data_IF_524296950828
#
_entry.id   IF_524296950828
#
_cell.length_a   1.000
_cell.length_b   1.000
_cell.length_c   1.000
_cell.angle_alpha   90.00
_cell.angle_beta   90.00
_cell.angle_gamma   90.00
#
_symmetry.space_group_name_H-M   'P 1'
#
loop_
_entity.id
_entity.type
_entity.pdbx_description
1 polymer ?
#
# COMPACT_ATOMS: atom_id res chain seq x y z
N UNK A 1 -17.13 -2.96 -22.26
CA UNK A 1 -16.74 -2.05 -21.54
C UNK A 1 -15.45 -1.75 -20.80
N UNK A 2 -14.86 -0.51 -21.11
CA UNK A 2 -13.37 -0.58 -21.02
C UNK A 2 -12.61 0.60 -20.01
N UNK A 3 -12.04 -0.05 -19.44
CA UNK A 3 -11.14 0.52 -18.07
C UNK A 3 -10.11 1.55 -19.00
N UNK A 4 -9.98 2.89 -18.48
CA UNK A 4 -9.09 4.09 -19.09
C UNK A 4 -8.24 4.10 -17.81
N UNK A 5 -8.33 3.82 -16.64
CA UNK A 5 -7.51 4.14 -15.66
C UNK A 5 -7.81 3.45 -14.25
N UNK A 6 -6.65 3.24 -13.70
CA UNK A 6 -6.69 2.30 -12.56
C UNK A 6 -6.00 2.90 -11.20
N UNK A 7 -6.55 3.58 -10.13
CA UNK A 7 -5.64 4.61 -9.35
C UNK A 7 -5.34 4.56 -8.08
N UNK A 8 -4.39 4.23 -7.19
CA UNK A 8 -4.13 4.48 -5.44
C UNK A 8 -3.36 6.17 -4.93
N UNK A 9 -4.61 6.35 -4.25
CA UNK A 9 -3.61 7.68 -3.41
C UNK A 9 -3.52 7.46 -1.84
N UNK A 10 -3.08 8.58 -1.56
CA UNK A 10 -3.20 9.15 0.30
C UNK A 10 -3.88 10.19 0.44
N UNK A 11 -5.15 10.52 0.88
CA UNK A 11 -5.13 11.59 0.97
C UNK A 11 -5.63 11.28 2.87
N UNK A 12 -5.03 12.24 3.82
CA UNK A 12 -5.64 12.44 4.89
C UNK A 12 -4.59 11.07 5.33
N UNK A 13 -3.79 10.71 5.15
CA UNK A 13 -3.19 9.49 6.01
C UNK A 13 -4.33 8.05 5.70
N UNK A 14 -5.05 7.88 4.87
CA UNK A 14 -6.57 6.79 4.33
C UNK A 14 -5.70 6.58 2.56
N UNK A 15 -5.64 5.00 1.96
CA UNK A 15 -5.64 4.97 1.38
C UNK A 15 -7.07 4.87 0.16
N UNK A 16 -6.95 5.62 -0.45
CA UNK A 16 -7.78 5.53 -1.63
C UNK A 16 -7.30 4.98 -2.55
N UNK A 17 -8.69 4.12 -3.80
CA UNK A 17 -8.45 3.64 -4.95
C UNK A 17 -9.68 3.98 -5.69
N UNK A 18 -9.65 4.07 -7.37
CA UNK A 18 -10.87 4.11 -7.65
C UNK A 18 -9.94 3.22 -9.54
N UNK A 19 -11.31 3.34 -10.18
CA UNK A 19 -11.43 3.25 -11.82
C UNK A 19 -12.14 3.83 -12.20
N UNK A 20 -11.56 4.55 -13.48
CA UNK A 20 -12.29 5.39 -14.41
C UNK A 20 -12.47 4.06 -15.95
N UNK A 21 -13.70 4.88 -16.53
CA UNK A 21 -13.82 3.80 -17.36
C UNK A 21 -15.25 4.44 -18.45
N UNK A 22 -14.79 3.88 -19.72
CA UNK A 22 -16.18 4.42 -20.34
C UNK A 22 -16.77 2.94 -21.30
N UNK A 23 -18.15 3.16 -21.67
CA UNK A 23 -19.15 2.29 -22.42
C UNK A 23 -18.53 2.14 -24.20
N UNK A 24 -18.33 1.38 -24.11
CA UNK A 24 -17.75 1.28 -25.47
C UNK A 24 -18.87 1.48 -26.67
N UNK A 25 -20.23 1.24 -26.67
CA UNK A 25 -21.65 1.17 -27.01
C UNK A 25 -22.41 2.18 -26.33
N UNK A 26 -21.71 3.38 -26.09
CA UNK A 26 -22.37 4.73 -26.24
C UNK A 26 -21.50 5.79 -25.21
N UNK A 27 -21.85 6.87 -24.85
CA UNK A 27 -21.08 7.88 -24.87
C UNK A 27 -21.08 8.06 -23.45
N UNK A 28 -21.77 7.14 -22.12
CA UNK A 28 -21.63 6.97 -20.34
C UNK A 28 -19.94 6.72 -20.73
N UNK A 29 -19.53 7.25 -19.60
CA UNK A 29 -18.01 7.09 -18.73
C UNK A 29 -18.95 7.30 -17.36
N UNK A 30 -17.47 6.44 -16.63
CA UNK A 30 -17.71 6.27 -14.89
C UNK A 30 -16.66 6.39 -14.38
N UNK A 31 -16.65 7.17 -13.05
CA UNK A 31 -15.40 7.17 -12.52
C UNK A 31 -16.00 6.34 -10.65
N UNK A 32 -15.43 5.21 -10.43
CA UNK A 32 -15.59 4.57 -9.32
C UNK A 32 -14.64 5.06 -8.24
N UNK A 33 -14.56 5.77 -7.57
CA UNK A 33 -13.70 6.18 -6.12
C UNK A 33 -14.49 5.75 -4.47
N UNK A 34 -13.36 4.68 -4.10
CA UNK A 34 -13.54 3.90 -2.77
C UNK A 34 -12.32 4.31 -1.63
N UNK A 35 -12.67 4.14 -0.56
CA UNK A 35 -11.71 4.57 0.59
C UNK A 35 -11.48 3.39 1.59
N UNK A 36 -10.62 2.95 2.18
CA UNK A 36 -10.23 1.87 3.39
C UNK A 36 -8.87 1.61 3.52
N UNK A 37 -8.89 0.53 4.41
CA UNK A 37 -7.78 -0.23 4.91
C UNK A 37 -6.56 -1.19 4.23
N UNK A 38 -7.87 -1.72 2.58
CA UNK A 38 -7.13 -2.60 2.20
C UNK A 38 -7.93 -2.24 0.48
N UNK A 39 -6.85 -2.32 -0.23
CA UNK A 39 -7.12 -1.78 -2.03
C UNK A 39 -7.94 -3.30 -2.51
N UNK A 40 -8.91 -3.37 -2.95
CA UNK A 40 -9.75 -4.14 -3.96
C UNK A 40 -8.74 -4.55 -4.59
N UNK A 41 -9.17 -6.87 -4.34
CA UNK A 41 -7.95 -7.77 -4.90
C UNK A 41 -7.69 -7.11 -6.46
N UNK A 42 -8.76 -6.50 -7.42
CA UNK A 42 -9.07 -6.44 -8.67
C UNK A 42 -8.29 -5.32 -9.35
N UNK A 43 -7.97 -3.95 -8.66
CA UNK A 43 -7.24 -2.69 -8.17
C UNK A 43 -6.31 -3.10 -8.20
N UNK A 44 -5.38 -3.88 -7.01
CA UNK A 44 -4.27 -4.35 -6.66
C UNK A 44 -3.58 -4.83 -8.18
N UNK A 45 -4.20 -5.94 -8.29
CA UNK A 45 -3.56 -6.48 -9.73
C UNK A 45 -3.33 -5.81 -10.43
N UNK A 46 -4.42 -4.46 -10.75
CA UNK A 46 -4.11 -4.06 -12.20
C UNK A 46 -2.91 -3.21 -12.13
N UNK A 47 -2.99 -2.45 -10.90
CA UNK A 47 -1.48 -1.73 -10.05
C UNK A 47 -0.05 -2.36 -10.21
N UNK A 48 -0.44 -4.08 -9.66
CA UNK A 48 0.96 -4.11 -9.69
C UNK A 48 1.67 -4.80 -11.15
N UNK A 49 0.20 -5.22 -12.13
CA UNK A 49 0.96 -5.35 -13.58
C UNK A 49 1.21 -4.57 -14.17
N UNK A 50 1.08 -3.14 -13.73
CA UNK A 50 1.34 -1.90 -14.76
C UNK A 50 2.50 -1.26 -14.33
N UNK A 51 2.37 -0.92 -12.76
CA UNK A 51 3.51 -0.35 -12.14
C UNK A 51 4.84 -1.59 -11.63
N UNK A 52 4.52 -2.49 -11.56
CA UNK A 52 5.71 -3.70 -11.00
C UNK A 52 5.10 -3.47 -9.20
N UNK A 53 5.79 -4.61 -8.18
CA UNK A 53 6.32 -4.46 -7.05
C UNK A 53 6.73 -3.55 -6.50
N UNK A 54 6.43 -2.84 -5.45
CA UNK A 54 7.03 -1.83 -4.81
C UNK A 54 7.58 -3.18 -3.04
N UNK A 55 8.60 -2.73 -2.44
CA UNK A 55 9.35 -2.97 -1.24
C UNK A 55 9.58 -2.10 -0.15
N UNK A 56 9.30 -2.41 0.57
CA UNK A 56 9.60 -1.55 2.39
C UNK A 56 10.27 -2.46 2.97
N UNK A 57 11.55 -1.79 3.44
CA UNK A 57 12.40 -2.29 4.00
C UNK A 57 13.09 -1.24 5.24
N UNK A 58 13.22 -1.99 6.63
CA UNK A 58 14.09 -1.06 7.95
C UNK A 58 15.27 -0.68 7.25
N UNK A 59 15.47 0.82 7.25
CA UNK A 59 16.78 1.35 7.26
C UNK A 59 17.98 0.64 8.36
N UNK A 60 17.50 0.27 9.09
CA UNK A 60 18.28 -0.53 10.55
C UNK A 60 17.29 -1.56 11.07
N UNK A 61 18.01 -3.04 10.58
CA UNK A 61 17.12 -4.36 11.34
C UNK A 61 17.09 -4.53 12.43
N UNK A 62 17.94 -3.35 13.27
CA UNK A 62 17.94 -3.45 14.58
C UNK A 62 17.20 -3.01 15.29
N UNK A 63 16.01 -2.03 14.79
CA UNK A 63 15.22 -1.30 14.95
C UNK A 63 14.26 -2.04 16.16
N UNK A 64 13.96 -1.53 17.20
CA UNK A 64 13.13 -1.94 18.59
C UNK A 64 11.66 -2.19 17.47
N UNK A 65 11.20 -3.28 18.59
CA UNK A 65 10.22 -4.15 18.07
C UNK A 65 8.91 -3.40 18.16
N UNK A 66 9.38 -2.57 19.25
CA UNK A 66 7.80 -1.61 20.18
C UNK A 66 7.58 -0.82 19.11
N UNK A 67 8.68 0.43 18.41
CA UNK A 67 7.79 1.58 17.66
C UNK A 67 7.58 0.67 16.23
N UNK A 68 7.89 -0.26 16.13
CA UNK A 68 7.53 -1.07 14.21
C UNK A 68 6.08 -1.19 14.68
N UNK A 69 5.91 -2.36 15.79
CA UNK A 69 4.27 -2.97 15.86
C UNK A 69 3.20 -1.74 15.99
N UNK A 70 3.89 -0.82 17.07
CA UNK A 70 3.00 0.33 17.52
C UNK A 70 2.23 0.75 16.10
N UNK A 71 3.61 1.29 15.34
CA UNK A 71 2.94 1.89 13.68
C UNK A 71 2.37 1.04 12.90
N UNK A 72 2.38 -0.16 12.78
CA UNK A 72 1.90 -1.18 12.07
C UNK A 72 0.54 -1.50 12.63
N UNK A 73 0.08 -1.17 14.05
CA UNK A 73 -1.45 -1.45 14.39
C UNK A 73 -2.32 -0.07 13.82
N UNK A 74 -1.35 0.72 13.48
CA UNK A 74 -1.78 2.10 13.31
C UNK A 74 -2.69 1.94 12.14
N UNK A 75 -1.74 1.58 10.86
CA UNK A 75 -2.42 1.75 9.18
C UNK A 75 -3.43 1.05 8.97
N UNK A 76 -3.60 -0.50 9.53
CA UNK A 76 -4.46 -1.31 9.22
C UNK A 76 -5.34 -1.94 10.00
N UNK A 77 -5.46 -1.13 11.02
CA UNK A 77 -6.11 -2.44 12.21
C UNK A 77 -5.50 -3.69 12.47
N UNK A 78 -5.02 -3.72 12.61
CA UNK A 78 -4.51 -5.31 12.48
C UNK A 78 -4.40 -5.38 14.06
N UNK A 79 -4.59 -6.86 13.49
CA UNK A 79 -5.04 -7.29 15.17
C UNK A 79 -3.08 -7.67 15.60
N UNK A 80 -2.50 -8.09 16.57
CA UNK A 80 -1.04 -7.98 17.41
C UNK A 80 -0.20 -9.29 16.27
N UNK A 81 -1.42 -9.99 16.62
CA UNK A 81 -0.66 -11.68 15.56
C UNK A 81 -0.25 -10.86 14.14
N UNK A 82 -1.14 -10.19 13.49
CA UNK A 82 -1.15 -9.96 12.09
C UNK A 82 -0.03 -8.76 12.02
N UNK A 83 0.13 -8.09 12.97
CA UNK A 83 1.03 -6.80 13.52
C UNK A 83 2.56 -7.08 13.45
N UNK A 84 2.73 -8.47 14.16
CA UNK A 84 3.79 -9.32 14.41
C UNK A 84 4.62 -10.26 12.95
N UNK A 85 3.58 -10.99 12.62
CA UNK A 85 4.08 -11.31 11.37
C UNK A 85 4.43 -10.07 10.33
N UNK A 86 3.95 -9.11 9.90
CA UNK A 86 4.35 -8.60 8.98
C UNK A 86 5.88 -7.61 9.54
N UNK A 87 5.33 -7.63 11.10
CA UNK A 87 7.25 -7.39 11.52
C UNK A 87 8.29 -7.49 11.50
N UNK A 88 8.13 -9.34 11.52
CA UNK A 88 9.02 -9.95 11.00
C UNK A 88 9.05 -10.09 9.64
N UNK A 89 8.68 -10.10 8.62
CA UNK A 89 9.00 -9.75 6.86
C UNK A 89 9.44 -8.71 7.04
N UNK A 90 8.75 -7.49 7.14
CA UNK A 90 9.83 -6.10 7.73
C UNK A 90 10.98 -6.37 7.80
N UNK A 91 11.48 -7.37 8.70
CA UNK A 91 12.96 -7.24 9.18
C UNK A 91 13.79 -8.31 8.27
N UNK A 92 13.11 -9.26 8.04
CA UNK A 92 13.92 -10.10 7.22
C UNK A 92 13.70 -9.54 5.30
N UNK A 93 12.85 -10.43 4.89
CA UNK A 93 12.64 -9.90 3.31
C UNK A 93 12.01 -8.46 2.81
N UNK A 94 11.58 -7.82 3.72
CA UNK A 94 10.79 -6.52 3.14
C UNK A 94 9.58 -6.87 2.85
N UNK A 95 8.73 -6.42 3.20
CA UNK A 95 7.20 -6.20 2.78
C UNK A 95 6.55 -5.75 1.25
N UNK A 96 5.70 -7.08 0.20
CA UNK A 96 5.60 -5.86 -0.47
C UNK A 96 4.08 -5.83 -1.11
N UNK A 97 4.29 -4.70 -1.95
CA UNK A 97 2.83 -4.30 -2.30
C UNK A 97 2.86 -3.43 -3.08
N UNK A 98 2.09 -3.03 -3.72
CA UNK A 98 1.88 -1.44 -4.32
C UNK A 98 2.69 -0.47 -4.03
N UNK A 99 2.79 0.47 -4.89
CA UNK A 99 4.19 1.59 -4.55
C UNK A 99 3.31 2.75 -3.16
N UNK A 100 1.92 2.99 -3.56
CA UNK A 100 0.87 3.48 -2.56
C UNK A 100 0.72 2.61 -1.15
N UNK A 101 0.41 1.29 -1.36
CA UNK A 101 0.74 0.64 -0.09
C UNK A 101 1.93 0.54 0.82
N UNK A 102 2.99 0.61 0.06
CA UNK A 102 4.29 0.61 0.88
C UNK A 102 4.33 1.79 1.45
N UNK A 103 4.30 2.94 0.82
CA UNK A 103 4.33 4.17 1.40
C UNK A 103 3.54 5.00 2.40
N UNK A 104 2.20 4.58 2.46
CA UNK A 104 0.90 4.26 3.55
C UNK A 104 2.11 3.95 4.52
N UNK A 105 2.47 2.71 4.63
CA UNK A 105 3.00 2.02 5.73
C UNK A 105 4.15 2.92 6.28
N UNK A 106 5.22 3.08 5.22
CA UNK A 106 6.04 3.64 5.53
C UNK A 106 6.10 5.22 6.27
N UNK A 107 4.73 6.29 6.09
CA UNK A 107 4.94 7.51 6.12
C UNK A 107 4.80 6.89 7.95
N UNK A 108 3.79 5.89 8.45
CA UNK A 108 3.17 5.14 9.61
C UNK A 108 4.82 5.51 10.59
N UNK A 109 5.55 4.27 9.75
CA UNK A 109 6.40 3.60 10.27
C UNK A 109 7.42 5.40 10.33
N UNK A 110 7.80 6.18 9.82
CA UNK A 110 8.67 7.37 9.66
C UNK A 110 8.01 8.09 10.86
N UNK A 111 6.76 8.19 11.43
CA UNK A 111 6.15 9.25 12.34
C UNK A 111 6.31 8.58 13.51
N UNK A 112 6.71 7.39 13.57
CA UNK A 112 7.06 6.76 15.10
C UNK A 112 8.80 6.32 15.51
N UNK A 113 9.57 7.26 14.06
CA UNK A 113 10.88 7.09 13.93
C UNK A 113 11.66 5.75 13.68
N UNK A 114 10.65 5.16 13.13
CA UNK A 114 11.29 3.94 12.51
C UNK A 114 11.65 4.17 10.72
N UNK A 115 12.91 4.15 10.94
CA UNK A 115 14.14 4.29 9.81
C UNK A 115 13.79 3.41 8.77
N UNK A 116 12.51 3.77 7.47
CA UNK A 116 12.46 2.74 5.99
C UNK A 116 12.60 3.49 4.82
N UNK A 117 13.04 2.55 3.94
CA UNK A 117 13.18 2.45 2.56
C UNK A 117 11.89 2.32 1.83
N UNK A 118 11.00 2.59 0.63
CA UNK A 118 10.29 2.08 -0.32
C UNK A 118 10.98 2.31 -1.95
N UNK A 119 11.15 0.51 -1.95
CA UNK A 119 12.40 0.12 -2.96
C UNK A 119 11.09 0.01 -4.22
N UNK A 120 11.10 0.71 -5.39
CA UNK A 120 10.39 0.00 -6.83
C UNK A 120 11.40 -0.90 -7.55
N UNK A 121 10.55 -1.55 -8.43
CA UNK A 121 11.54 -2.84 -9.16
C UNK A 121 11.36 -2.17 -9.98
N UNK A 122 12.55 -0.90 -10.27
CA UNK A 122 12.67 -0.21 -11.20
C UNK A 122 13.26 -1.37 -12.57
N UNK A 123 12.58 -1.49 -13.56
CA UNK A 123 12.58 -2.03 -15.00
C UNK A 123 13.86 -1.18 -16.01
#
# INVERSE_FOLDING_TARGET
>A
MLILDTGQSIERGRMWWGTEGACQSCTVAWCEQDFGDATPEAIRQALLAEYGPARLRLTAPEASAVPVLRALREVHGLSLAQARVLADELKTTGVVGTFVEMELVAARLRHHSVGVTVETSSS
#
